data_IF_434362527281
#
_entry.id   IF_434362527281
#
_cell.length_a   1.000
_cell.length_b   1.000
_cell.length_c   1.000
_cell.angle_alpha   90.00
_cell.angle_beta   90.00
_cell.angle_gamma   90.00
#
_symmetry.space_group_name_H-M   'P 1'
#
loop_
_entity.id
_entity.type
_entity.pdbx_description
1 polymer ?
#
# COMPACT_ATOMS: atom_id res chain seq x y z
N UNK A 1 -4.75 -5.14 -9.74
CA UNK A 1 -3.91 -4.96 -10.21
C UNK A 1 -4.17 -4.71 -12.24
N UNK A 2 -4.59 -5.68 -13.09
CA UNK A 2 -4.93 -5.08 -14.38
C UNK A 2 -5.96 -4.17 -14.66
N UNK A 3 -7.18 -3.53 -13.79
CA UNK A 3 -7.62 -2.58 -14.08
C UNK A 3 -6.82 -1.29 -13.92
N UNK A 4 -5.64 -0.82 -12.76
CA UNK A 4 -4.91 -0.10 -12.38
C UNK A 4 -3.92 0.25 -13.37
N UNK A 5 -3.20 -1.48 -13.82
CA UNK A 5 -2.44 -1.19 -14.97
C UNK A 5 -2.85 -0.48 -16.43
N UNK A 6 -4.27 -1.32 -16.58
CA UNK A 6 -4.85 -0.59 -17.93
C UNK A 6 -5.40 0.90 -17.98
N UNK A 7 -5.44 1.67 -16.50
CA UNK A 7 -5.32 3.11 -16.54
C UNK A 7 -4.31 3.70 -16.36
N UNK A 8 -3.14 2.91 -15.87
CA UNK A 8 -2.11 3.77 -16.26
C UNK A 8 -1.52 3.97 -17.57
N UNK A 9 -1.76 2.76 -18.22
CA UNK A 9 -1.31 2.43 -19.89
C UNK A 9 -2.24 3.82 -20.71
N UNK A 10 -3.79 3.78 -20.70
CA UNK A 10 -4.21 4.79 -20.94
C UNK A 10 -3.86 6.30 -21.04
N UNK A 11 -3.69 6.73 -19.64
CA UNK A 11 -2.69 7.88 -18.92
C UNK A 11 -1.87 8.22 -20.05
N UNK A 12 -1.16 7.09 -19.89
CA UNK A 12 0.32 6.99 -20.71
C UNK A 12 -0.19 7.30 -22.47
N UNK A 13 -0.72 6.55 -22.98
CA UNK A 13 -1.12 6.89 -24.61
C UNK A 13 -1.55 8.39 -24.50
N UNK A 14 -2.04 8.67 -23.65
CA UNK A 14 -2.53 10.49 -23.64
C UNK A 14 -1.72 11.22 -23.57
N UNK A 15 -0.27 10.76 -22.98
CA UNK A 15 1.02 11.69 -23.29
C UNK A 15 0.91 12.02 -21.65
N UNK A 16 0.17 11.41 -20.90
CA UNK A 16 0.67 11.42 -19.52
C UNK A 16 1.49 10.56 -18.68
N UNK A 17 2.73 10.80 -18.30
CA UNK A 17 3.84 10.34 -17.27
C UNK A 17 3.90 11.02 -16.22
N UNK A 18 3.88 10.02 -15.06
CA UNK A 18 3.87 10.66 -13.63
C UNK A 18 5.74 10.87 -13.55
N UNK A 19 5.98 11.46 -12.59
CA UNK A 19 7.38 12.00 -11.76
C UNK A 19 7.96 10.85 -10.86
N UNK A 20 6.35 10.30 -10.48
CA UNK A 20 6.93 8.79 -9.26
C UNK A 20 5.47 8.37 -9.28
N UNK A 21 6.00 6.93 -8.67
CA UNK A 21 4.64 6.05 -8.68
C UNK A 21 4.52 5.65 -7.26
N UNK A 22 3.51 5.15 -6.24
CA UNK A 22 3.72 4.51 -5.20
C UNK A 22 2.13 3.67 -5.52
N UNK A 23 2.23 2.54 -4.83
CA UNK A 23 0.99 1.43 -4.94
C UNK A 23 0.65 0.94 -3.70
N UNK A 24 0.02 0.81 -2.76
CA UNK A 24 -0.92 0.52 -1.71
C UNK A 24 -0.80 -0.92 -1.53
N UNK A 25 0.06 -1.57 -0.48
CA UNK A 25 0.07 -3.66 -0.78
C UNK A 25 0.18 -3.97 -1.92
N UNK A 26 -0.59 -4.30 -2.24
CA UNK A 26 -1.09 -5.57 -3.70
C UNK A 26 -0.75 -4.11 -4.95
N UNK A 27 -0.95 -3.01 -4.97
CA UNK A 27 -0.82 -1.99 -5.48
C UNK A 27 1.07 -1.71 -6.08
N UNK A 28 1.84 -1.95 -5.00
CA UNK A 28 3.38 -1.81 -4.76
C UNK A 28 3.77 -2.43 -6.01
N UNK A 29 2.97 -3.93 -6.46
CA UNK A 29 3.81 -4.64 -7.26
C UNK A 29 3.12 -3.92 -8.86
N UNK A 30 2.19 -3.49 -8.60
CA UNK A 30 1.57 -2.45 -9.55
C UNK A 30 2.11 -1.15 -10.57
N UNK A 31 2.44 -0.64 -9.22
CA UNK A 31 3.08 0.45 -9.68
C UNK A 31 4.69 -0.11 -9.96
N UNK A 32 5.76 -0.89 -9.28
CA UNK A 32 6.42 -1.36 -10.52
C UNK A 32 6.62 -2.08 -11.30
N UNK A 33 5.71 -2.74 -11.72
CA UNK A 33 5.35 -3.34 -12.79
C UNK A 33 5.07 -2.14 -14.14
N UNK A 34 4.37 -0.85 -13.61
CA UNK A 34 4.31 0.01 -14.66
C UNK A 34 5.61 0.52 -15.01
N UNK A 35 6.08 0.64 -13.77
CA UNK A 35 7.64 1.64 -13.89
C UNK A 35 8.76 0.84 -14.57
N UNK A 36 8.31 -0.12 -15.20
CA UNK A 36 9.53 -1.40 -15.99
C UNK A 36 10.52 -2.27 -14.91
N UNK A 37 9.95 -2.00 -13.45
CA UNK A 37 10.84 -3.11 -12.62
C UNK A 37 10.52 -4.98 -13.05
N UNK A 38 9.18 -4.90 -13.41
CA UNK A 38 8.45 -6.26 -14.22
C UNK A 38 8.30 -5.90 -15.54
N UNK A 39 7.82 -6.96 -16.14
CA UNK A 39 7.07 -6.64 -17.52
C UNK A 39 5.30 -7.03 -16.81
N UNK A 40 5.05 -7.12 -17.71
CA UNK A 40 3.65 -6.86 -17.34
C UNK A 40 2.94 -8.24 -17.02
N UNK A 41 3.26 -9.60 -17.62
CA UNK A 41 3.37 -11.07 -17.56
C UNK A 41 3.68 -11.98 -16.04
N UNK A 42 5.46 -10.79 -16.12
CA UNK A 42 5.33 -10.94 -14.42
C UNK A 42 4.92 -10.69 -13.47
N UNK A 43 4.42 -9.02 -13.70
CA UNK A 43 3.77 -8.03 -12.92
C UNK A 43 2.42 -9.01 -12.39
N UNK A 44 1.42 -9.87 -13.43
CA UNK A 44 0.43 -10.45 -12.66
C UNK A 44 1.05 -11.74 -12.29
N UNK A 45 1.85 -13.05 -12.63
CA UNK A 45 1.74 -14.01 -12.52
C UNK A 45 2.91 -13.70 -10.72
N UNK A 46 3.34 -12.58 -10.67
CA UNK A 46 3.77 -11.98 -8.95
C UNK A 46 2.30 -11.85 -8.15
N UNK A 47 1.38 -11.19 -8.99
CA UNK A 47 0.59 -10.71 -7.87
C UNK A 47 -0.67 -11.66 -6.97
N UNK A 48 -0.48 -13.06 -8.19
CA UNK A 48 -1.05 -14.17 -8.27
C UNK A 48 -0.18 -14.99 -6.88
N UNK A 49 1.35 -15.11 -7.53
CA UNK A 49 1.97 -16.14 -6.19
C UNK A 49 1.78 -15.51 -4.69
N UNK A 50 2.05 -13.92 -4.69
CA UNK A 50 1.68 -13.03 -3.34
C UNK A 50 0.54 -13.26 -2.75
N UNK A 51 -0.35 -13.61 -3.23
CA UNK A 51 -2.01 -13.87 -3.12
C UNK A 51 -1.84 -15.14 -2.27
N UNK A 52 -1.54 -16.13 -3.32
CA UNK A 52 -1.61 -17.78 -3.02
C UNK A 52 -0.48 -17.80 -1.56
N UNK A 53 0.37 -17.22 -1.61
CA UNK A 53 1.38 -17.67 -0.49
C UNK A 53 0.60 -16.35 0.80
N UNK A 54 0.26 -15.37 0.68
CA UNK A 54 -0.64 -14.67 2.26
C UNK A 54 -1.98 -15.74 2.54
N UNK A 55 -2.44 -16.08 1.21
CA UNK A 55 -3.79 -16.91 1.79
C UNK A 55 -3.33 -17.94 2.75
N UNK A 56 -2.06 -19.12 2.10
CA UNK A 56 -1.40 -20.14 2.47
C UNK A 56 -1.37 -19.69 4.11
N UNK A 57 -0.06 -18.42 4.55
CA UNK A 57 -0.05 -17.96 5.90
C UNK A 57 -0.91 -17.94 6.56
N UNK A 58 -2.27 -17.21 6.12
CA UNK A 58 -3.53 -16.92 6.95
C UNK A 58 -4.27 -17.75 7.15
N UNK A 59 -4.29 -19.06 6.45
CA UNK A 59 -4.45 -20.20 7.27
C UNK A 59 -3.90 -21.27 7.59
N UNK A 60 -2.43 -20.86 7.79
CA UNK A 60 -1.66 -21.34 8.96
C UNK A 60 -1.93 -20.48 10.56
N UNK A 61 -1.68 -19.20 10.22
CA UNK A 61 -1.82 -18.31 11.09
C UNK A 61 -3.26 -17.53 10.73
N UNK A 62 -4.23 -17.80 11.38
CA UNK A 62 -5.80 -16.81 11.52
C UNK A 62 -5.21 -15.46 11.78
N UNK A 63 -5.35 -14.74 11.38
CA UNK A 63 -5.46 -13.17 12.65
C UNK A 63 -6.60 -12.43 12.04
N UNK A 64 -7.38 -11.29 12.88
CA UNK A 64 -8.08 -10.20 12.18
C UNK A 64 -7.62 -8.93 12.30
N UNK A 65 -8.24 -7.90 11.72
CA UNK A 65 -8.03 -6.44 11.23
C UNK A 65 -8.76 -5.33 11.69
N UNK A 66 -8.44 -4.74 12.14
CA UNK A 66 -9.85 -3.30 12.44
C UNK A 66 -9.14 -2.29 12.22
N UNK A 67 -9.66 -1.56 11.26
CA UNK A 67 -9.53 0.26 11.30
C UNK A 67 -9.85 0.84 12.42
N UNK A 68 -8.61 1.82 13.49
CA UNK A 68 -8.74 2.31 14.39
C UNK A 68 -8.79 4.06 13.63
N UNK A 69 -10.07 4.99 14.02
CA UNK A 69 -10.72 5.92 13.31
C UNK A 69 -10.28 7.15 14.62
N UNK A 70 -9.95 8.38 14.59
CA UNK A 70 -10.37 9.40 15.25
C UNK A 70 -8.95 9.56 16.52
N UNK A 71 -8.25 8.37 16.74
CA UNK A 71 -7.05 8.67 17.38
C UNK A 71 -5.73 9.02 16.71
N UNK A 72 -4.89 9.73 17.09
CA UNK A 72 -3.35 9.92 16.58
C UNK A 72 -2.69 8.62 16.25
N UNK A 73 -1.80 8.22 15.59
CA UNK A 73 -1.29 7.43 15.09
C UNK A 73 -0.59 6.65 16.50
N UNK A 74 0.04 7.51 17.25
CA UNK A 74 0.86 7.43 18.84
C UNK A 74 0.02 6.50 19.45
N UNK A 75 -1.19 7.01 19.56
CA UNK A 75 -2.26 6.38 20.60
C UNK A 75 -2.53 5.44 20.59
N UNK A 76 -2.59 4.78 18.93
CA UNK A 76 -3.21 3.55 18.64
C UNK A 76 -1.54 2.34 18.85
N UNK A 77 -0.18 3.12 18.61
CA UNK A 77 1.03 2.36 18.49
C UNK A 77 0.60 1.54 20.02
N UNK A 78 0.82 3.05 20.99
CA UNK A 78 1.02 2.66 22.52
C UNK A 78 -0.29 1.54 22.45
N UNK A 79 -1.53 2.14 22.42
CA UNK A 79 -2.57 0.92 22.69
C UNK A 79 -2.49 -0.69 22.60
N UNK A 80 -1.31 -0.42 20.95
CA UNK A 80 -1.40 -1.77 20.50
C UNK A 80 -0.21 -2.63 21.33
N UNK A 81 0.89 -1.61 22.07
CA UNK A 81 2.11 -2.30 23.01
C UNK A 81 1.57 -3.04 23.99
N UNK A 82 0.19 -2.69 24.28
CA UNK A 82 -0.14 -3.44 26.10
C UNK A 82 -1.01 -4.81 25.52
N UNK A 83 -0.85 -5.10 24.02
CA UNK A 83 -0.98 -6.26 23.64
C UNK A 83 -0.02 -7.03 22.91
N UNK A 84 0.50 -8.62 23.21
CA UNK A 84 1.39 -9.41 23.00
C UNK A 84 1.51 -9.49 21.77
N UNK A 85 0.36 -9.50 20.41
CA UNK A 85 -0.19 -9.87 19.23
C UNK A 85 -0.60 -9.23 18.45
N UNK A 86 -0.64 -7.51 18.65
CA UNK A 86 -1.88 -6.59 17.91
C UNK A 86 -0.54 -5.79 17.59
N UNK A 87 -0.95 -5.47 16.16
CA UNK A 87 0.47 -4.68 15.74
C UNK A 87 -0.53 -3.46 14.42
N UNK A 88 -0.18 -2.50 14.60
CA UNK A 88 -0.19 -1.29 13.13
C UNK A 88 0.45 -1.34 12.39
N UNK A 89 -0.59 -1.86 11.39
CA UNK A 89 0.23 -2.57 10.27
C UNK A 89 -0.32 -1.49 8.50
N UNK A 90 -1.28 -0.75 8.35
CA UNK A 90 -1.73 0.54 7.52
C UNK A 90 -1.39 1.48 8.03
N UNK A 91 -0.82 2.75 8.17
CA UNK A 91 -0.46 3.93 8.40
C UNK A 91 -1.50 4.91 7.08
N UNK A 92 -2.81 4.89 7.19
CA UNK A 92 -3.41 4.86 6.26
C UNK A 92 -3.77 6.90 5.97
N UNK A 93 -3.72 7.66 6.91
CA UNK A 93 -3.77 8.84 6.90
C UNK A 93 -4.14 9.62 8.18
N UNK A 94 -3.88 10.72 8.61
CA UNK A 94 -4.20 11.15 10.04
C UNK A 94 -5.34 10.70 10.45
N UNK A 95 -5.51 10.41 11.09
CA UNK A 95 -6.44 9.72 12.36
C UNK A 95 -7.44 8.61 11.64
N UNK A 96 -6.68 7.95 10.81
CA UNK A 96 -6.88 6.72 11.01
C UNK A 96 -5.98 5.70 10.06
N UNK A 97 -5.45 4.19 10.93
CA UNK A 97 -4.35 3.57 11.18
C UNK A 97 -5.52 2.20 11.12
N UNK A 98 -5.02 1.15 10.48
CA UNK A 98 -5.01 -0.07 10.49
C UNK A 98 -4.46 -1.13 11.47
N UNK A 99 -4.81 -1.88 12.30
CA UNK A 99 -4.48 -3.02 13.14
C UNK A 99 -4.84 -4.20 12.64
N UNK A 100 -3.62 -5.27 13.10
CA UNK A 100 -3.77 -6.38 12.59
C UNK A 100 -3.38 -7.56 14.15
N UNK A 101 -4.19 -8.76 13.99
CA UNK A 101 -3.43 -9.72 14.72
C UNK A 101 -4.18 -10.91 15.55
N UNK A 102 -3.76 -10.99 16.53
CA UNK A 102 -4.27 -12.15 17.18
C UNK A 102 -5.93 -12.11 17.20
N UNK A 103 -6.86 -13.15 16.95
CA UNK A 103 -8.19 -12.79 17.07
C UNK A 103 -8.97 -12.58 18.70
N UNK A 104 -8.48 -13.57 18.95
CA UNK A 104 -8.55 -13.32 20.66
C UNK A 104 -8.78 -12.52 21.47
N UNK A 105 -7.54 -11.23 20.41
CA UNK A 105 -7.53 -10.30 21.38
C UNK A 105 -8.00 -8.63 20.60
N UNK A 106 -8.58 -9.32 19.44
CA UNK A 106 -8.83 -7.90 18.86
C UNK A 106 -10.17 -7.63 19.27
N UNK A 107 -11.29 -8.33 20.36
CA UNK A 107 -12.30 -7.78 20.68
C UNK A 107 -11.82 -6.57 22.15
N UNK A 108 -10.92 -7.06 22.89
CA UNK A 108 -10.28 -6.15 23.68
C UNK A 108 -9.95 -4.70 23.51
N UNK A 109 -9.28 -5.28 21.87
CA UNK A 109 -8.16 -3.93 21.51
C UNK A 109 -9.11 -3.16 21.30
N UNK A 110 -10.16 -3.47 20.44
CA UNK A 110 -11.58 -2.65 20.11
C UNK A 110 -12.41 -1.86 21.41
N UNK A 111 -12.48 -2.70 22.39
CA UNK A 111 -12.95 -1.82 23.16
C UNK A 111 -11.76 -0.56 23.97
N UNK A 112 -10.08 -1.12 24.13
CA UNK A 112 -9.36 -0.25 24.35
C UNK A 112 -9.57 0.90 23.57
N UNK A 113 -9.93 1.22 22.27
CA UNK A 113 -9.80 1.80 21.39
C UNK A 113 -11.17 2.75 21.16
N UNK A 114 -12.17 2.36 22.17
CA UNK A 114 -13.45 3.01 22.80
C UNK A 114 -13.21 3.59 23.90
N UNK A 115 -12.50 3.01 24.50
CA UNK A 115 -12.37 3.85 25.79
C UNK A 115 -11.19 5.16 25.56
N UNK A 116 -10.70 5.27 24.60
CA UNK A 116 -9.92 6.39 24.22
C UNK A 116 -10.23 7.16 23.43
N UNK A 117 -11.82 7.23 23.37
CA UNK A 117 -12.63 7.76 22.70
C UNK A 117 -12.43 7.85 20.83
N UNK A 118 -12.14 6.67 20.70
CA UNK A 118 -11.74 6.51 19.02
C UNK A 118 -12.60 5.06 18.88
N UNK A 119 -12.20 5.03 17.49
CA UNK A 119 -13.55 4.20 16.90
C UNK A 119 -13.05 3.10 16.37
N UNK A 120 -13.13 1.61 16.49
CA UNK A 120 -12.82 0.75 15.98
C UNK A 120 -13.72 -0.10 14.81
N UNK A 121 -13.25 -0.39 13.58
CA UNK A 121 -14.17 -1.15 13.03
C UNK A 121 -13.54 -2.55 12.08
N UNK A 122 -13.98 -3.30 12.48
CA UNK A 122 -13.84 -5.17 12.38
C UNK A 122 -13.63 -4.98 10.89
N UNK A 123 -12.81 -4.91 10.24
CA UNK A 123 -12.27 -5.31 8.81
C UNK A 123 -12.95 -6.94 8.53
N UNK A 124 -13.73 -7.35 7.07
CA UNK A 124 -14.22 -8.90 7.16
C UNK A 124 -13.26 -9.58 5.93
N UNK A 125 -11.84 -10.22 6.90
CA UNK A 125 -10.64 -10.29 6.71
C UNK A 125 -10.18 -11.77 7.66
N UNK A 126 -9.44 -12.21 7.12
CA UNK A 126 -9.06 -13.53 7.81
C UNK A 126 -7.78 -13.81 8.17
N UNK A 127 -7.17 -13.03 7.66
CA UNK A 127 -5.87 -12.74 7.58
C UNK A 127 -5.46 -11.81 8.73
N UNK A 128 -4.08 -11.86 9.05
CA UNK A 128 -3.17 -11.33 10.15
C UNK A 128 -1.73 -10.16 8.55
N UNK A 129 -2.49 -9.62 7.97
CA UNK A 129 -1.65 -8.88 7.07
C UNK A 129 -1.05 -8.03 7.51
N UNK A 130 0.31 -7.81 6.80
CA UNK A 130 1.52 -6.94 7.30
C UNK A 130 1.53 -7.68 8.69
N UNK A 131 1.60 -8.38 9.08
CA UNK A 131 2.38 -8.64 10.62
C UNK A 131 3.51 -9.86 10.45
N UNK A 132 3.98 -10.11 11.37
CA UNK A 132 4.63 -11.34 11.81
C UNK A 132 4.17 -12.85 11.22
N UNK A 133 2.95 -12.86 11.05
CA UNK A 133 2.13 -13.95 10.27
C UNK A 133 2.30 -14.08 9.58
N UNK A 134 2.93 -13.64 8.53
CA UNK A 134 3.01 -12.67 7.28
C UNK A 134 4.82 -13.64 7.17
N UNK A 135 5.33 -13.85 7.96
CA UNK A 135 6.65 -14.13 7.78
C UNK A 135 7.24 -15.66 6.95
N UNK A 136 6.38 -16.28 6.96
CA UNK A 136 6.87 -17.48 5.80
C UNK A 136 6.30 -17.09 4.50
N UNK A 137 5.25 -16.51 4.23
CA UNK A 137 4.80 -15.81 2.74
C UNK A 137 5.67 -15.10 2.37
N UNK A 138 6.63 -13.99 3.55
CA UNK A 138 7.39 -13.03 3.01
C UNK A 138 8.35 -14.07 2.25
N UNK A 139 8.94 -15.05 3.03
CA UNK A 139 10.54 -15.31 2.95
C UNK A 139 10.30 -16.37 1.55
N UNK A 140 9.12 -16.91 1.23
CA UNK A 140 8.63 -17.83 0.36
C UNK A 140 8.32 -17.07 -1.07
N UNK A 141 7.67 -15.64 -0.86
CA UNK A 141 7.86 -14.83 -1.98
C UNK A 141 9.73 -14.17 -2.11
N UNK A 142 10.31 -14.04 -1.24
CA UNK A 142 11.72 -13.89 -1.37
C UNK A 142 12.63 -14.93 -2.45
N UNK A 143 12.73 -15.19 -1.98
CA UNK A 143 12.75 -17.09 -3.06
C UNK A 143 12.32 -16.84 -4.29
N UNK A 144 11.32 -16.56 -4.38
CA UNK A 144 10.65 -16.85 -5.87
C UNK A 144 11.34 -15.61 -6.39
N UNK A 145 11.65 -14.67 -5.99
CA UNK A 145 12.16 -12.89 -6.70
C UNK A 145 13.23 -13.82 -6.93
N UNK A 146 14.28 -14.32 -6.43
CA UNK A 146 15.81 -14.46 -6.29
C UNK A 146 15.81 -15.69 -6.96
N UNK A 147 15.42 -16.68 -7.26
CA UNK A 147 15.41 -17.96 -7.90
C UNK A 147 15.18 -17.81 -9.47
N UNK A 148 15.63 -16.28 -9.99
CA UNK A 148 15.88 -16.24 -11.73
C UNK A 148 14.50 -16.50 -12.52
N UNK A 149 13.49 -17.00 -11.88
CA UNK A 149 12.44 -16.81 -12.56
C UNK A 149 11.59 -15.86 -12.82
N UNK A 150 11.79 -14.69 -12.47
CA UNK A 150 11.53 -13.17 -12.58
C UNK A 150 12.92 -12.48 -12.95
N UNK A 151 12.76 -11.68 -14.13
CA UNK A 151 13.44 -10.62 -14.11
C UNK A 151 13.46 -9.07 -13.20
N UNK A 152 14.17 -9.41 -12.32
CA UNK A 152 14.09 -8.00 -11.09
C UNK A 152 14.78 -6.98 -11.39
N UNK A 153 14.45 -6.21 -12.19
CA UNK A 153 14.81 -4.81 -12.52
C UNK A 153 14.46 -3.78 -11.18
N UNK A 154 15.58 -2.32 -12.05
CA UNK A 154 15.25 -1.13 -10.61
C UNK A 154 14.13 -0.31 -11.92
N UNK A 155 13.45 0.31 -11.19
CA UNK A 155 12.24 0.76 -12.06
C UNK A 155 12.52 2.50 -12.46
N UNK A 156 12.38 2.32 -13.85
CA UNK A 156 12.55 3.90 -14.57
C UNK A 156 12.12 4.67 -13.93
N UNK A 157 10.90 4.83 -13.63
CA UNK A 157 10.26 5.44 -13.12
C UNK A 157 10.49 5.59 -11.40
N UNK A 158 10.46 6.47 -10.62
CA UNK A 158 11.07 6.47 -9.17
C UNK A 158 9.18 5.73 -8.27
N UNK A 159 9.68 4.70 -7.66
CA UNK A 159 8.61 4.19 -6.82
C UNK A 159 9.11 4.11 -5.24
N UNK A 160 7.84 4.94 -4.82
CA UNK A 160 7.96 4.56 -3.02
C UNK A 160 7.47 3.15 -2.47
N UNK A 161 8.44 2.62 -1.88
CA UNK A 161 8.34 1.54 -1.18
C UNK A 161 6.89 1.33 -0.27
N UNK A 162 6.51 0.70 0.47
CA UNK A 162 5.56 0.84 1.75
C UNK A 162 6.13 0.62 2.55
N UNK A 163 6.49 -0.37 3.11
CA UNK A 163 7.68 -0.65 4.28
C UNK A 163 9.15 0.43 4.82
N UNK A 164 9.05 1.44 4.30
CA UNK A 164 10.16 2.63 4.21
C UNK A 164 9.95 3.96 4.39
N UNK A 165 8.66 3.96 2.60
CA UNK A 165 8.09 5.08 2.43
C UNK A 165 9.57 6.14 1.73
N UNK A 166 10.60 5.10 1.13
CA UNK A 166 11.42 6.05 0.27
C UNK A 166 11.60 4.83 -0.86
N UNK A 167 12.20 5.44 -2.03
CA UNK A 167 12.32 5.07 -3.24
C UNK A 167 13.20 3.64 -2.75
N UNK A 168 12.63 2.87 -4.47
CA UNK A 168 13.32 1.66 -4.37
C UNK A 168 15.17 2.21 -5.43
N UNK A 169 16.35 1.38 -4.48
CA UNK A 169 17.06 1.56 -5.21
C UNK A 169 17.64 2.85 -4.66
N UNK A 170 16.89 3.10 -3.82
CA UNK A 170 17.73 4.36 -2.53
C UNK A 170 19.36 3.97 -2.44
N UNK A 171 20.16 5.03 -2.81
CA UNK A 171 21.73 4.18 -2.54
C UNK A 171 22.38 4.52 -1.01
N UNK A 172 21.25 4.94 -0.23
CA UNK A 172 21.76 4.76 1.32
C UNK A 172 21.10 3.81 1.85
N UNK A 173 21.12 3.23 1.06
CA UNK A 173 20.25 1.62 1.66
C UNK A 173 20.61 0.22 0.56
N UNK A 174 21.00 -0.47 1.25
CA UNK A 174 21.69 -1.24 1.02
C UNK A 174 20.79 -2.89 0.70
N UNK A 175 19.42 -2.53 1.28
CA UNK A 175 18.50 -4.00 0.80
C UNK A 175 18.32 -3.86 -1.02
N UNK A 176 18.01 -4.96 -1.62
CA UNK A 176 17.69 -5.15 -3.06
C UNK A 176 16.21 -4.73 -3.06
N UNK A 177 15.92 -4.63 -4.39
CA UNK A 177 13.93 -4.36 -5.18
C UNK A 177 13.60 -6.11 -3.74
N UNK A 178 14.43 -7.19 -4.37
CA UNK A 178 13.38 -8.24 -3.90
C UNK A 178 13.08 -8.06 -2.56
N UNK A 179 14.47 -7.98 -1.75
CA UNK A 179 14.42 -7.82 0.02
C UNK A 179 13.56 -6.81 0.10
N UNK A 180 13.20 -5.67 -0.39
CA UNK A 180 12.39 -4.66 0.47
C UNK A 180 10.52 -5.10 -0.48
N UNK A 181 10.66 -5.56 -1.48
CA UNK A 181 9.42 -6.11 -1.76
C UNK A 181 8.99 -7.40 -1.00
N UNK A 182 9.72 -7.80 -0.95
CA UNK A 182 9.12 -9.43 -0.26
C UNK A 182 8.83 -8.86 1.39
N UNK A 183 9.86 -7.93 2.13
CA UNK A 183 9.57 -7.78 3.66
C UNK A 183 8.28 -6.75 3.63
N UNK A 184 7.69 -6.28 2.19
CA UNK A 184 6.36 -5.65 2.58
C UNK A 184 5.29 -6.25 2.93
N UNK A 185 5.42 -7.68 3.27
CA UNK A 185 4.10 -8.66 3.01
C UNK A 185 3.55 -8.90 4.66
N UNK A 186 4.92 -8.76 5.37
CA UNK A 186 5.11 -9.18 6.67
C UNK A 186 5.31 -7.60 7.36
N UNK A 187 5.53 -5.91 6.82
CA UNK A 187 5.73 -5.14 7.61
C UNK A 187 4.61 -4.09 7.66
N UNK A 188 4.71 -3.35 8.06
CA UNK A 188 3.27 -1.90 7.64
C UNK A 188 3.60 -1.40 6.74
N UNK A 189 2.73 -1.08 5.83
CA UNK A 189 2.38 -0.31 5.03
C UNK A 189 2.17 1.18 5.30
N UNK A 190 3.35 2.02 5.14
CA UNK A 190 3.54 3.19 5.71
C UNK A 190 3.01 4.41 4.36
N UNK A 191 1.43 4.35 4.47
CA UNK A 191 0.95 5.14 3.35
C UNK A 191 0.91 7.15 3.66
N UNK A 192 0.39 7.07 4.74
CA UNK A 192 0.67 8.45 5.11
C UNK A 192 2.25 8.97 4.55
N UNK A 193 3.04 8.21 5.54
CA UNK A 193 4.28 9.00 5.40
C UNK A 193 4.85 9.06 3.64
N UNK A 194 4.54 7.87 3.04
CA UNK A 194 5.00 8.09 1.48
C UNK A 194 4.17 9.36 0.73
N UNK A 195 2.95 9.85 0.82
CA UNK A 195 1.91 10.55 0.93
C UNK A 195 2.89 12.23 1.55
N UNK A 196 2.63 12.06 2.33
CA UNK A 196 3.50 13.20 2.99
C UNK A 196 4.31 13.73 2.42
N UNK A 197 5.57 12.74 2.35
CA UNK A 197 6.98 12.65 1.37
C UNK A 197 6.73 13.35 0.38
N UNK A 198 6.15 12.94 -0.58
CA UNK A 198 5.72 13.39 -2.15
C UNK A 198 5.12 14.62 -1.91
N UNK A 199 4.52 14.64 -0.83
CA UNK A 199 3.97 16.57 -1.01
C UNK A 199 4.71 17.26 -0.30
N UNK A 200 5.99 17.07 0.29
CA UNK A 200 6.98 17.53 0.82
C UNK A 200 7.89 17.86 -0.44
N UNK A 201 8.49 17.03 -1.04
CA UNK A 201 8.67 17.10 -2.75
C UNK A 201 8.41 17.61 -3.68
N UNK A 202 7.37 18.37 -3.11
CA UNK A 202 6.72 19.21 -4.23
C UNK A 202 5.61 18.70 -5.31
N UNK A 203 5.22 17.66 -5.12
CA UNK A 203 3.99 16.49 -5.89
C UNK A 203 2.52 17.57 -5.93
N UNK A 204 2.24 17.63 -6.69
CA UNK A 204 0.94 18.75 -6.59
C UNK A 204 -0.14 18.04 -7.52
N UNK A 205 -0.31 16.60 -8.03
CA UNK A 205 -0.83 16.15 -8.73
C UNK A 205 -1.17 14.85 -8.46
N UNK A 206 -1.93 14.01 -7.60
CA UNK A 206 -1.87 12.88 -7.04
C UNK A 206 -3.35 11.71 -8.83
N UNK A 207 -2.99 11.34 -8.95
CA UNK A 207 -3.89 10.13 -9.65
C UNK A 207 -4.41 8.71 -9.10
N UNK A 208 -5.15 8.47 -8.73
CA UNK A 208 -5.49 7.25 -7.81
C UNK A 208 -5.77 6.43 -9.05
N UNK A 209 -5.45 5.40 -9.75
CA UNK A 209 -5.46 4.25 -10.61
C UNK A 209 -6.34 2.99 -9.99
N UNK A 210 -7.29 2.07 -10.66
CA UNK A 210 -7.97 1.45 -10.57
C UNK A 210 -9.49 1.47 -10.15
N UNK A 211 -9.91 0.46 -9.22
CA UNK A 211 -11.54 0.42 -9.08
C UNK A 211 -11.85 1.16 -7.64
N UNK A 212 -12.44 1.77 -7.75
CA UNK A 212 -12.71 2.94 -6.18
C UNK A 212 -12.08 4.18 -6.02
N UNK A 213 -12.29 4.83 -4.92
CA UNK A 213 -11.63 5.93 -4.24
C UNK A 213 -11.22 5.94 -3.16
N UNK A 214 -10.61 4.71 -2.62
CA UNK A 214 -10.04 4.49 -1.52
C UNK A 214 -8.41 5.82 -1.04
N UNK A 215 -7.35 5.22 -1.99
CA UNK A 215 -6.39 6.30 -1.71
C UNK A 215 -6.60 7.65 -2.01
N UNK A 216 -7.56 8.14 -2.84
CA UNK A 216 -8.34 9.61 -3.00
C UNK A 216 -8.86 10.32 -1.74
N UNK A 217 -9.87 9.11 -1.36
CA UNK A 217 -10.30 9.14 0.24
C UNK A 217 -9.26 9.33 1.66
N UNK A 218 -7.91 8.36 1.58
CA UNK A 218 -6.78 9.19 2.49
C UNK A 218 -6.64 10.58 1.91
N UNK A 219 -6.14 10.57 0.94
CA UNK A 219 -5.19 12.22 0.04
C UNK A 219 -6.30 13.27 0.74
N UNK A 220 -7.31 13.36 -0.04
CA UNK A 220 -8.14 14.61 0.85
C UNK A 220 -7.90 15.03 2.31
N UNK A 221 -7.47 13.75 3.55
CA UNK A 221 -6.99 14.42 5.17
C UNK A 221 -5.18 14.36 4.47
N UNK A 222 -4.87 14.12 3.72
CA UNK A 222 -3.43 14.77 3.51
C UNK A 222 -2.52 15.77 2.66
N UNK A 223 -3.65 16.52 1.54
CA UNK A 223 -2.96 17.42 1.13
C UNK A 223 -4.14 18.64 1.56
N UNK A 224 -4.65 18.34 3.36
CA UNK A 224 -4.93 19.30 3.71
C UNK A 224 -3.99 20.39 4.17
N UNK A 225 -4.35 21.52 3.79
CA UNK A 225 -3.36 22.73 3.78
C UNK A 225 -2.26 23.00 2.55
N UNK A 226 -2.09 22.39 1.65
CA UNK A 226 -1.20 22.44 0.30
C UNK A 226 -1.85 22.63 -1.26
N UNK A 227 -1.66 23.11 -1.82
CA UNK A 227 -1.92 23.05 -3.24
C UNK A 227 -2.24 21.71 -4.18
N UNK A 228 -2.72 21.27 -3.84
CA UNK A 228 -2.40 19.79 -4.36
C UNK A 228 -4.03 19.13 -5.09
N UNK A 229 -3.97 18.61 -6.24
CA UNK A 229 -5.05 17.83 -7.03
C UNK A 229 -5.15 16.60 -6.51
N UNK A 230 -6.59 15.77 -5.90
CA UNK A 230 -6.48 14.27 -6.44
C UNK A 230 -7.62 13.97 -7.19
N UNK A 231 -7.21 13.28 -8.32
CA UNK A 231 -7.91 12.90 -9.40
C UNK A 231 -8.12 11.04 -9.31
N UNK A 232 -8.45 10.36 -10.40
CA UNK A 232 -8.62 9.01 -10.02
C UNK A 232 -9.25 8.11 -11.20
N UNK A 233 -9.22 7.19 -12.33
CA UNK A 233 -9.39 7.02 -13.06
C UNK A 233 -9.62 5.19 -13.06
N UNK A 234 -10.75 5.13 -12.75
CA UNK A 234 -11.42 3.38 -12.70
C UNK A 234 -12.12 2.89 -13.69
N UNK A 235 -12.67 4.07 -14.84
CA UNK A 235 -13.31 3.76 -15.87
C UNK A 235 -13.00 5.14 -17.21
N UNK A 236 -13.66 4.65 -18.32
CA UNK A 236 -13.77 5.13 -19.31
C UNK A 236 -13.96 7.15 -18.62
N UNK A 237 -15.29 7.62 -18.33
CA UNK A 237 -15.91 8.13 -17.99
C UNK A 237 -14.75 9.02 -17.08
N UNK A 238 -14.09 8.17 -15.58
CA UNK A 238 -13.20 8.86 -15.23
C UNK A 238 -11.91 9.41 -15.83
N UNK A 239 -11.74 8.43 -16.74
CA UNK A 239 -10.02 8.81 -17.19
C UNK A 239 -10.46 9.86 -18.35
N UNK A 240 -11.55 10.33 -18.63
CA UNK A 240 -12.06 11.97 -20.09
C UNK A 240 -12.10 12.94 -18.46
N UNK A 241 -12.11 12.59 -17.43
CA UNK A 241 -12.36 13.54 -16.29
C UNK A 241 -11.28 13.90 -15.89
N UNK A 242 -10.31 13.49 -15.89
CA UNK A 242 -8.80 13.39 -15.56
C UNK A 242 -8.42 14.00 -16.61
N UNK A 243 -8.34 13.34 -17.89
CA UNK A 243 -7.83 14.25 -18.87
C UNK A 243 -8.23 15.89 -19.01
N UNK A 244 -9.18 15.98 -18.95
CA UNK A 244 -10.12 17.08 -18.83
C UNK A 244 -9.14 18.05 -17.73
N UNK A 245 -9.63 17.27 -16.41
CA UNK A 245 -9.04 18.00 -15.38
C UNK A 245 -7.39 18.67 -15.47
N UNK A 246 -6.62 17.92 -16.20
CA UNK A 246 -5.33 17.64 -16.50
C UNK A 246 -5.04 19.10 -17.69
N UNK A 247 -6.13 19.63 -18.63
CA UNK A 247 -5.88 20.12 -19.75
C UNK A 247 -5.59 19.31 -20.90
N UNK A 248 -5.31 18.23 -20.85
CA UNK A 248 -5.74 17.10 -22.31
C UNK A 248 -6.95 17.28 -22.98
N UNK A 249 -6.61 17.29 -24.15
CA UNK A 249 -7.65 17.75 -24.97
C UNK A 249 -7.69 16.23 -25.98
#
# INVERSE_FOLDING_TARGET
>A
FTVALAAAEALKEQGITPNACAGFSLGEICALTFSGAFSQEEGIRLVCRRGELMQEAAEKHPGAMAAVLKLPNEEVEKLCSSFSEIWPVNYNCPGQLVVAGNPAQMPDFCKAVEAASGKARPLAVGGGFHTPYMQEASAAFLKILEDGEFSVNLPEIPVYANKTARLYGDPDKKETLAELLSAQIQNPVRWQEIMERLLAEGFDCFIELGPGKTLTGFGKRLIKGHEAKLLHVEDEKSLNETLAALGVQ
#
